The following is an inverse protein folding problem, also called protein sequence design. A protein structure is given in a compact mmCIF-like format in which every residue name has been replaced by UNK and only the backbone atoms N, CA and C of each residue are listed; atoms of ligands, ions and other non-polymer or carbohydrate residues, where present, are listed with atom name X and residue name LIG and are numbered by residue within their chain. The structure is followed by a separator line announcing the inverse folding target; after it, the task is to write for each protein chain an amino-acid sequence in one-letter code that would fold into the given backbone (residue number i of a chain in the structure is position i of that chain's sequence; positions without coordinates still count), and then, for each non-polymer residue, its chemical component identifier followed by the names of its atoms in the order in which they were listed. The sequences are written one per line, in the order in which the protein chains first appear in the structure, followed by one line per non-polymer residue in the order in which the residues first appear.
data_IF_283245975550
#
_entry.id   IF_283245975550
#
_cell.length_a   1.000
_cell.length_b   1.000
_cell.length_c   1.000
_cell.angle_alpha   90.00
_cell.angle_beta   90.00
_cell.angle_gamma   90.00
#
_symmetry.space_group_name_H-M   'P 1'
#
loop_
_entity.id
_entity.type
_entity.pdbx_description
1 polymer ?
#
# COMPACT_ATOMS: atom_id res chain seq x y z
N UNK A 1 -8.14 13.75 -12.92
CA UNK A 1 -7.10 12.89 -12.23
C UNK A 1 -7.62 11.69 -12.09
N UNK A 2 -7.86 11.50 -10.56
CA UNK A 2 -8.41 10.02 -9.51
C UNK A 2 -9.32 9.32 -10.71
N UNK A 3 -10.44 9.94 -11.14
CA UNK A 3 -11.17 9.22 -12.27
C UNK A 3 -10.41 8.45 -13.00
N UNK A 4 -10.64 9.18 -14.06
CA UNK A 4 -9.32 8.86 -15.20
C UNK A 4 -8.29 7.43 -14.83
N UNK A 5 -8.04 7.84 -13.60
CA UNK A 5 -7.12 6.45 -13.14
C UNK A 5 -8.09 5.29 -12.79
N UNK A 6 -8.85 5.69 -12.06
CA UNK A 6 -9.77 4.29 -11.70
C UNK A 6 -10.79 3.73 -12.88
N UNK A 7 -11.00 4.41 -13.60
CA UNK A 7 -11.94 3.93 -15.03
C UNK A 7 -10.82 2.79 -15.76
N UNK A 8 -9.35 3.46 -16.16
CA UNK A 8 -8.24 2.57 -16.67
C UNK A 8 -7.70 1.60 -15.62
N UNK A 9 -7.99 1.59 -14.52
CA UNK A 9 -7.58 0.80 -13.86
C UNK A 9 -8.85 -0.63 -13.57
N UNK A 10 -9.91 -0.12 -13.45
CA UNK A 10 -11.14 -1.55 -13.59
C UNK A 10 -11.08 -1.88 -15.11
N UNK A 11 -10.07 -1.03 -15.87
CA UNK A 11 -10.49 -1.75 -17.44
C UNK A 11 -9.28 -3.06 -17.33
N UNK A 12 -8.42 -2.12 -16.73
CA UNK A 12 -6.93 -3.27 -16.74
C UNK A 12 -7.41 -4.90 -16.09
N UNK A 13 -7.89 -4.29 -14.96
CA UNK A 13 -8.68 -5.51 -14.22
C UNK A 13 -9.30 -6.48 -14.90
N UNK A 14 -10.54 -6.07 -15.15
CA UNK A 14 -11.12 -6.77 -16.02
C UNK A 14 -10.95 -7.67 -17.50
N UNK A 15 -10.02 -6.91 -18.25
CA UNK A 15 -9.17 -7.25 -19.01
C UNK A 15 -8.23 -8.46 -18.37
N UNK A 16 -7.34 -8.50 -17.48
CA UNK A 16 -6.67 -9.76 -16.36
C UNK A 16 -7.75 -10.68 -16.39
N UNK A 17 -8.92 -10.88 -16.12
CA UNK A 17 -9.80 -11.93 -15.68
C UNK A 17 -10.27 -12.02 -17.20
N UNK A 18 -10.40 -11.70 -18.46
CA UNK A 18 -10.87 -12.07 -19.20
C UNK A 18 -9.94 -13.08 -19.57
N UNK A 19 -8.26 -12.60 -19.70
CA UNK A 19 -7.29 -13.18 -20.67
C UNK A 19 -6.25 -13.97 -20.07
N UNK A 20 -6.32 -14.46 -18.51
CA UNK A 20 -5.92 -15.13 -17.37
C UNK A 20 -4.81 -15.33 -17.88
N UNK A 21 -3.73 -14.36 -17.74
CA UNK A 21 -2.51 -13.94 -18.39
C UNK A 21 -1.54 -14.52 -17.08
N UNK A 22 -0.31 -14.92 -17.29
CA UNK A 22 0.74 -14.65 -16.45
C UNK A 22 0.85 -13.62 -15.34
N UNK A 23 0.75 -13.52 -13.96
CA UNK A 23 1.17 -12.71 -13.28
C UNK A 23 2.54 -12.71 -12.87
N UNK A 24 2.80 -10.96 -12.77
CA UNK A 24 4.29 -10.85 -11.96
C UNK A 24 3.68 -10.60 -10.84
N UNK A 25 4.21 -10.71 -9.65
CA UNK A 25 4.54 -10.46 -8.69
C UNK A 25 5.75 -10.17 -7.70
N UNK A 26 6.05 -8.40 -7.59
CA UNK A 26 6.70 -8.34 -7.14
C UNK A 26 6.96 -8.34 -5.59
N UNK A 27 7.57 -8.43 -4.79
CA UNK A 27 7.30 -8.74 -3.54
C UNK A 27 8.77 -8.07 -2.61
N UNK A 28 8.04 -6.69 -1.99
CA UNK A 28 9.38 -6.06 -1.70
C UNK A 28 8.88 -5.60 -0.24
N UNK A 29 10.32 -5.58 1.05
CA UNK A 29 9.36 -5.08 1.98
C UNK A 29 10.02 -3.43 2.28
N UNK A 30 9.62 -3.06 1.02
CA UNK A 30 10.34 -1.75 0.85
C UNK A 30 9.41 -1.43 -0.92
N UNK A 31 9.09 -0.13 -0.49
CA UNK A 31 8.10 0.72 -2.10
C UNK A 31 8.45 2.24 -1.47
N UNK A 32 9.27 2.55 -2.41
CA UNK A 32 10.10 4.15 -2.27
C UNK A 32 9.09 4.81 -3.06
N UNK A 33 8.11 4.89 -3.07
CA UNK A 33 7.22 5.18 -4.74
C UNK A 33 7.43 7.21 -4.51
N UNK A 34 7.21 7.76 -3.42
CA UNK A 34 7.53 8.90 -3.68
C UNK A 34 5.81 9.60 -3.49
N UNK A 35 5.86 11.25 -4.12
CA UNK A 35 4.64 11.40 -4.35
C UNK A 35 4.65 11.29 -6.17
N UNK A 36 2.88 11.08 -6.10
CA UNK A 36 1.70 10.04 -7.16
C UNK A 36 1.44 11.12 -8.38
N UNK A 37 1.28 12.71 -7.65
CA UNK A 37 0.01 13.20 -8.38
C UNK A 37 0.98 13.73 -9.88
N UNK A 38 2.35 14.32 -9.51
CA UNK A 38 2.98 14.74 -10.98
C UNK A 38 3.09 13.56 -11.99
N UNK A 39 4.07 12.11 -11.31
CA UNK A 39 4.05 11.15 -12.09
C UNK A 39 2.84 10.23 -12.76
N UNK A 40 1.17 10.87 -11.89
CA UNK A 40 0.83 10.25 -12.80
C UNK A 40 -0.34 11.04 -13.56
N UNK A 41 -0.18 12.55 -13.63
CA UNK A 41 0.09 13.16 -14.44
C UNK A 41 0.50 13.02 -16.20
N UNK A 42 1.78 12.57 -15.70
CA UNK A 42 2.68 12.47 -16.96
C UNK A 42 2.51 11.26 -17.63
N UNK A 43 2.74 9.76 -16.66
CA UNK A 43 1.90 8.51 -17.37
C UNK A 43 0.74 9.26 -18.23
N UNK A 44 -0.39 9.33 -17.98
CA UNK A 44 -1.30 9.60 -18.49
C UNK A 44 -1.11 10.70 -19.62
N UNK A 45 -0.42 11.66 -20.27
CA UNK A 45 0.07 12.40 -20.73
C UNK A 45 -1.32 13.68 -21.09
N UNK A 46 -1.13 14.02 -19.57
CA UNK A 46 -2.06 14.87 -19.53
C UNK A 46 -1.64 16.00 -18.65
N UNK A 47 0.03 16.36 -17.99
CA UNK A 47 0.40 17.16 -17.45
C UNK A 47 -0.25 18.74 -17.65
N UNK A 48 0.15 18.93 -19.10
CA UNK A 48 -0.11 20.51 -19.45
C UNK A 48 -1.45 20.51 -19.68
N UNK A 49 -2.29 19.77 -20.14
CA UNK A 49 -3.81 20.51 -19.56
C UNK A 49 -4.10 20.67 -18.72
N UNK A 50 -3.73 19.71 -17.96
CA UNK A 50 -4.27 20.13 -16.33
C UNK A 50 -3.47 21.11 -15.60
N UNK A 51 -2.41 21.05 -15.72
CA UNK A 51 -1.56 22.63 -15.50
C UNK A 51 -2.49 23.64 -16.22
N UNK A 52 -2.73 23.82 -17.37
CA UNK A 52 -3.46 24.81 -17.97
C UNK A 52 -4.93 25.45 -17.33
N UNK A 53 -5.83 24.04 -17.02
CA UNK A 53 -7.10 24.44 -16.15
C UNK A 53 -6.51 24.73 -14.57
N UNK A 54 -5.89 24.37 -14.18
CA UNK A 54 -5.27 24.99 -12.75
C UNK A 54 -4.84 26.36 -12.70
N UNK A 55 -4.21 26.73 -13.66
CA UNK A 55 -3.81 28.58 -14.18
C UNK A 55 -5.09 29.00 -14.16
N UNK A 56 -6.36 28.51 -14.87
CA UNK A 56 -7.36 29.15 -15.52
C UNK A 56 -8.17 29.54 -13.95
N UNK A 57 -7.83 28.67 -13.15
CA UNK A 57 -8.48 28.58 -11.84
C UNK A 57 -7.51 29.31 -10.38
N UNK A 58 -6.84 30.36 -11.10
CA UNK A 58 -5.65 30.66 -10.32
C UNK A 58 -4.68 29.62 -9.57
N UNK A 59 -4.55 28.45 -9.60
CA UNK A 59 -3.51 27.48 -9.20
C UNK A 59 -2.40 27.34 -9.40
N UNK A 60 -1.47 27.13 -9.03
CA UNK A 60 -0.42 26.65 -9.51
C UNK A 60 -0.13 25.46 -8.82
N UNK A 61 0.17 24.54 -9.97
CA UNK A 61 0.20 23.03 -9.36
C UNK A 61 1.58 22.76 -8.95
N UNK A 62 2.51 23.85 -8.93
CA UNK A 62 3.63 23.34 -7.84
C UNK A 62 3.43 23.35 -6.84
N UNK A 63 2.86 24.51 -6.34
CA UNK A 63 2.18 24.37 -4.84
C UNK A 63 1.38 23.46 -4.56
N UNK A 64 0.37 22.63 -5.59
CA UNK A 64 -0.65 21.56 -5.08
C UNK A 64 0.02 20.32 -5.11
N UNK A 65 0.82 19.75 -5.90
CA UNK A 65 2.16 18.78 -5.55
C UNK A 65 2.51 19.06 -4.58
N UNK A 66 3.34 20.09 -3.86
CA UNK A 66 3.79 20.02 -2.96
C UNK A 66 3.06 20.06 -1.50
N UNK A 67 1.73 19.98 -1.74
CA UNK A 67 1.02 19.65 -0.35
C UNK A 67 1.19 18.18 -0.74
N UNK A 68 1.44 17.18 -1.65
CA UNK A 68 0.72 15.63 -0.77
C UNK A 68 2.88 15.25 -0.33
N UNK A 69 2.19 14.59 0.63
CA UNK A 69 3.59 13.84 1.51
C UNK A 69 4.07 12.52 0.78
N UNK A 70 5.50 12.01 0.32
CA UNK A 70 5.91 11.28 0.11
C UNK A 70 5.73 10.36 0.57
N UNK A 71 4.73 8.76 -0.61
CA UNK A 71 4.41 7.31 0.06
C UNK A 71 6.51 6.81 0.14
N UNK A 72 6.39 7.33 1.37
CA UNK A 72 8.25 6.79 1.87
C UNK A 72 8.45 5.92 2.40
N UNK A 73 7.95 4.45 2.02
CA UNK A 73 7.58 3.28 2.63
C UNK A 73 9.44 2.28 2.39
N UNK A 74 10.47 3.39 2.56
CA UNK A 74 11.63 2.92 2.16
C UNK A 74 12.86 3.33 2.56
N UNK A 75 13.92 3.23 2.64
CA UNK A 75 14.96 4.00 2.86
C UNK A 75 15.55 4.11 1.68
N UNK A 76 16.02 3.18 0.37
CA UNK A 76 17.06 3.62 -0.25
C UNK A 76 16.82 2.64 -1.73
N UNK A 77 18.10 2.52 -1.83
CA UNK A 77 18.07 1.64 -3.00
C UNK A 77 16.95 0.69 -3.43
N UNK A 78 17.27 -0.45 -2.57
CA UNK A 78 15.93 -1.22 -2.58
C UNK A 78 15.04 -1.02 -3.00
N UNK A 79 14.08 -0.33 -2.24
CA UNK A 79 12.60 0.17 -2.22
C UNK A 79 12.48 1.28 -3.48
N UNK A 80 13.34 1.73 -3.89
CA UNK A 80 13.49 2.86 -5.15
C UNK A 80 13.44 2.28 -6.13
N UNK A 81 14.37 0.58 -6.52
CA UNK A 81 14.23 -0.24 -7.30
C UNK A 81 12.83 -0.95 -7.20
N UNK A 82 12.66 -1.21 -6.44
CA UNK A 82 11.09 -2.10 -6.58
C UNK A 82 10.08 -0.57 -7.20
N UNK A 83 9.51 0.44 -6.54
CA UNK A 83 9.59 1.91 -7.43
C UNK A 83 9.43 1.67 -9.00
N UNK A 84 10.71 1.61 -9.35
CA UNK A 84 11.48 1.75 -10.89
C UNK A 84 10.84 0.51 -11.52
N UNK A 85 10.37 -0.77 -10.99
CA UNK A 85 10.52 -1.87 -11.78
C UNK A 85 9.13 -2.26 -11.51
N UNK A 86 7.68 -1.42 -10.74
CA UNK A 86 6.30 -1.27 -11.08
C UNK A 86 6.03 -0.47 -12.09
N UNK A 87 6.84 0.75 -12.22
CA UNK A 87 6.58 2.27 -13.31
C UNK A 87 6.92 0.94 -14.93
N UNK A 88 8.35 0.82 -15.16
CA UNK A 88 8.17 -0.08 -16.04
C UNK A 88 7.79 -1.43 -16.61
N UNK A 89 7.25 -1.94 -15.08
CA UNK A 89 6.13 -3.33 -15.75
C UNK A 89 5.10 -2.56 -16.16
N UNK A 90 4.36 -1.41 -15.90
CA UNK A 90 3.08 -0.97 -16.37
C UNK A 90 3.24 -0.33 -17.85
N UNK A 91 4.40 0.33 -18.08
CA UNK A 91 4.94 0.85 -19.04
C UNK A 91 4.90 -0.21 -20.19
N UNK A 92 5.37 -0.77 -20.36
CA UNK A 92 5.50 -2.12 -20.83
C UNK A 92 4.59 -3.11 -20.83
N UNK A 93 3.34 -2.61 -20.02
CA UNK A 93 1.91 -3.51 -20.57
C UNK A 93 2.59 -4.70 -19.90
N UNK A 94 2.90 -5.50 -18.53
CA UNK A 94 3.01 -5.89 -18.47
C UNK A 94 2.42 -6.73 -17.09
N UNK A 95 1.16 -7.94 -16.96
CA UNK A 95 0.68 -7.59 -15.92
C UNK A 95 1.23 -8.41 -14.45
N UNK A 96 1.22 -7.08 -13.58
CA UNK A 96 1.71 -7.04 -12.59
C UNK A 96 1.10 -6.44 -11.26
N UNK A 97 1.50 -7.16 -10.07
CA UNK A 97 0.95 -6.45 -8.35
C UNK A 97 2.60 -6.34 -7.75
N UNK A 98 2.80 -5.09 -7.21
CA UNK A 98 3.66 -5.32 -6.25
C UNK A 98 2.85 -5.60 -4.91
N UNK A 99 3.38 -6.13 -3.93
CA UNK A 99 3.01 -6.71 -2.72
C UNK A 99 4.26 -6.19 -1.96
N UNK A 100 3.74 -5.22 -0.77
CA UNK A 100 4.61 -4.57 0.67
C UNK A 100 3.37 -4.67 1.44
N UNK A 101 4.04 -3.67 2.97
CA UNK A 101 4.08 -3.86 3.82
C UNK A 101 3.25 -1.99 4.34
N UNK A 102 2.01 -1.85 4.28
CA UNK A 102 1.52 -0.10 4.41
C UNK A 102 2.24 0.00 5.81
N UNK A 103 3.02 0.48 5.90
CA UNK A 103 4.07 0.92 6.94
C UNK A 103 3.19 2.19 7.84
N UNK A 104 2.51 1.99 8.75
CA UNK A 104 1.95 3.25 9.19
C UNK A 104 2.72 4.67 9.63
N UNK A 105 3.61 4.40 9.46
CA UNK A 105 4.84 5.53 9.52
C UNK A 105 6.00 5.68 8.20
N UNK A 106 6.13 6.30 7.71
CA UNK A 106 7.29 6.47 6.55
C UNK A 106 8.01 6.71 6.78
N UNK A 107 9.73 6.99 6.05
CA UNK A 107 10.61 7.15 6.74
C UNK A 107 10.71 8.45 7.65
N UNK A 108 11.04 8.30 8.91
CA UNK A 108 11.65 9.27 9.50
C UNK A 108 12.03 10.88 8.65
N UNK A 109 11.32 11.95 9.15
CA UNK A 109 11.46 13.19 8.83
C UNK A 109 12.77 13.79 10.04
N UNK A 110 13.53 14.36 9.27
CA UNK A 110 14.47 14.65 10.12
C UNK A 110 13.89 16.69 10.09
N UNK A 111 14.55 16.68 11.27
CA UNK A 111 14.42 18.72 11.93
C UNK A 111 15.54 19.15 12.02
N UNK A 112 15.90 20.56 12.30
CA UNK A 112 17.15 21.20 12.92
C UNK A 112 16.08 21.51 14.11
N UNK A 113 17.02 20.92 15.43
CA UNK A 113 16.38 21.99 16.79
C UNK A 113 17.87 22.38 17.49
N UNK A 114 17.86 23.53 17.74
CA UNK A 114 18.63 23.84 18.29
C UNK A 114 20.37 24.00 17.63
N UNK A 115 20.33 23.81 15.83
CA UNK A 115 21.66 23.27 15.32
C UNK A 115 21.58 21.93 15.18
N UNK A 116 20.98 21.21 15.81
CA UNK A 116 21.10 19.71 15.76
C UNK A 116 20.10 18.67 14.60
N UNK A 117 20.25 18.17 14.15
CA UNK A 117 19.14 17.08 13.57
C UNK A 117 18.57 16.15 14.78
N UNK A 118 17.29 15.85 14.29
CA UNK A 118 16.51 15.46 15.07
C UNK A 118 15.21 14.85 14.57
N UNK A 119 15.20 13.28 14.61
CA UNK A 119 14.24 12.52 13.58
C UNK A 119 12.49 12.72 14.62
N UNK A 120 12.12 12.77 13.50
CA UNK A 120 10.87 12.86 13.74
C UNK A 120 10.03 11.94 12.98
N UNK A 121 8.76 11.62 13.63
CA UNK A 121 7.57 9.93 13.06
C UNK A 121 7.20 10.95 12.03
N UNK A 122 6.74 10.09 10.58
CA UNK A 122 6.89 10.63 9.34
C UNK A 122 5.55 10.38 9.45
N UNK A 123 4.26 11.40 9.48
CA UNK A 123 3.07 10.65 9.66
C UNK A 123 2.45 10.68 8.21
N UNK A 124 2.79 10.13 7.31
CA UNK A 124 2.62 10.07 5.67
C UNK A 124 0.94 9.97 5.76
N UNK A 125 -0.26 9.06 6.22
CA UNK A 125 -1.18 8.92 6.07
C UNK A 125 -2.18 10.23 7.60
N UNK A 126 -1.13 11.16 7.57
CA UNK A 126 -2.67 11.82 8.45
C UNK A 126 -3.17 12.55 7.64
N UNK A 127 -3.75 12.71 6.74
CA UNK A 127 -4.66 12.94 6.31
C UNK A 127 -5.79 12.54 4.65
N UNK A 128 -5.10 11.31 5.08
CA UNK A 128 -5.28 9.94 3.78
C UNK A 128 -4.44 9.76 2.73
N UNK A 129 -4.58 9.30 1.76
CA UNK A 129 -4.06 8.82 0.41
C UNK A 129 -4.83 9.02 -0.52
N UNK A 130 -4.80 10.11 -1.11
CA UNK A 130 -6.18 9.90 -2.31
C UNK A 130 -6.17 8.69 -3.56
N UNK A 131 -5.15 8.10 -3.80
CA UNK A 131 -4.90 6.97 -4.74
C UNK A 131 -5.04 5.96 -4.09
N UNK A 132 -4.87 5.77 -2.91
CA UNK A 132 -5.29 4.46 -2.49
C UNK A 132 -6.45 3.91 -2.39
N UNK A 133 -7.11 2.92 -2.60
CA UNK A 133 -8.37 2.05 -2.51
C UNK A 133 -8.32 0.78 -1.38
N UNK A 134 -8.68 1.16 -0.04
CA UNK A 134 -9.05 -0.08 0.51
C UNK A 134 -9.67 -1.30 0.03
N UNK A 135 -9.37 -2.57 -0.06
CA UNK A 135 -10.03 -3.28 -0.56
C UNK A 135 -10.47 -4.46 0.23
N UNK A 136 -11.42 -4.20 1.22
CA UNK A 136 -11.83 -5.21 2.61
C UNK A 136 -12.62 -6.27 2.32
N UNK A 137 -12.85 -6.59 0.97
CA UNK A 137 -13.10 -8.10 0.31
C UNK A 137 -12.27 -9.28 0.18
N UNK A 138 -11.19 -8.34 0.35
CA UNK A 138 -9.52 -9.20 0.01
C UNK A 138 -9.00 -9.05 1.77
N UNK A 139 -9.84 -9.09 2.59
CA UNK A 139 -8.88 -8.90 3.64
C UNK A 139 -8.95 -10.53 4.11
N UNK A 140 -7.80 -11.05 5.03
CA UNK A 140 -7.00 -12.43 5.30
C UNK A 140 -6.67 -12.52 6.50
N UNK A 141 -7.65 -13.71 7.53
CA UNK A 141 -6.63 -13.97 8.60
C UNK A 141 -5.30 -14.34 8.67
N UNK A 142 -4.67 -13.54 9.24
CA UNK A 142 -3.08 -14.66 9.42
C UNK A 142 -2.56 -14.57 11.10
N UNK A 143 -2.25 -16.17 10.94
CA UNK A 143 -1.99 -16.88 12.23
C UNK A 143 -0.49 -16.84 12.56
N UNK A 144 -0.62 -16.10 13.56
CA UNK A 144 1.17 -16.93 14.18
C UNK A 144 1.52 -17.13 15.66
N UNK A 145 3.02 -17.48 15.40
CA UNK A 145 3.18 -18.62 16.67
C UNK A 145 2.14 -20.11 16.29
N UNK A 146 2.11 -20.52 17.88
CA UNK A 146 1.51 -21.93 17.92
C UNK A 146 2.24 -22.42 17.28
N UNK A 147 1.51 -23.86 17.47
CA UNK A 147 1.93 -25.25 17.02
C UNK A 147 0.71 -26.05 16.15
N UNK A 148 1.65 -26.79 15.36
CA UNK A 148 0.84 -27.83 13.68
C UNK A 148 0.51 -28.77 14.59
N UNK A 149 -1.02 -29.24 14.73
CA UNK A 149 -1.09 -31.24 15.55
C UNK A 149 -1.51 -31.38 14.24
N UNK A 150 -1.05 -32.76 13.93
CA UNK A 150 -1.48 -33.62 12.56
C UNK A 150 -2.50 -34.65 13.34
N UNK A 151 -3.73 -34.91 12.61
CA UNK A 151 -4.36 -35.55 12.73
C UNK A 151 -5.04 -36.42 11.31
N UNK A 152 -5.01 -37.55 11.32
CA UNK A 152 -5.92 -38.27 10.11
C UNK A 152 -6.91 -38.16 10.02
N UNK A 153 -7.94 -37.68 8.79
CA UNK A 153 -9.16 -37.45 8.71
C UNK A 153 -9.81 -38.96 8.42
N UNK A 154 -10.98 -39.46 9.10
CA UNK A 154 -11.44 -40.89 9.09
C UNK A 154 -12.21 -40.57 7.46
N UNK A 155 -13.06 -39.96 7.45
CA UNK A 155 -13.57 -39.65 5.88
C UNK A 155 -12.69 -39.56 4.97
N UNK A 156 -11.32 -39.09 4.35
CA UNK A 156 -11.02 -39.11 3.42
C UNK A 156 -9.68 -39.81 3.18
N UNK A 157 -9.20 -40.13 4.62
CA UNK A 157 -7.87 -40.81 4.76
C UNK A 157 -6.85 -40.14 4.55
N UNK A 158 -6.84 -38.93 4.49
CA UNK A 158 -5.55 -38.15 4.64
C UNK A 158 -5.07 -37.35 5.84
N UNK A 159 -4.05 -37.41 5.81
CA UNK A 159 -3.36 -36.55 6.88
C UNK A 159 -3.71 -34.53 6.70
N UNK A 160 -4.39 -34.05 7.87
CA UNK A 160 -5.22 -33.12 8.28
C UNK A 160 -3.94 -32.12 8.85
N UNK A 161 -3.80 -30.78 8.70
CA UNK A 161 -2.65 -30.36 9.71
C UNK A 161 -3.66 -29.08 10.12
N UNK A 162 -3.91 -28.95 11.59
CA UNK A 162 -4.27 -27.50 12.11
C UNK A 162 -3.42 -26.85 12.91
N UNK A 163 -3.30 -25.83 13.01
CA UNK A 163 -2.36 -24.83 13.87
C UNK A 163 -3.03 -24.00 14.79
N UNK A 164 -2.67 -24.53 16.15
CA UNK A 164 -3.60 -24.26 17.31
C UNK A 164 -2.52 -23.33 18.44
N UNK A 165 -3.31 -22.28 19.12
CA UNK A 165 -2.46 -21.62 20.34
C UNK A 165 -1.69 -20.03 19.35
N UNK A 166 -2.69 -20.11 18.31
CA UNK A 166 -1.68 -19.02 17.89
C UNK A 166 -2.94 -17.79 17.99
N UNK A 167 -2.04 -16.73 17.56
CA UNK A 167 -2.47 -15.14 17.50
C UNK A 167 -3.02 -14.77 16.17
N UNK A 168 -3.66 -14.02 15.91
CA UNK A 168 -4.29 -13.76 14.76
C UNK A 168 -4.42 -12.26 14.31
N UNK A 169 -4.00 -11.94 13.28
CA UNK A 169 -4.42 -10.46 12.71
C UNK A 169 -5.02 -10.90 11.57
N UNK A 170 -6.16 -9.41 10.86
CA UNK A 170 -6.38 -9.45 10.22
C UNK A 170 -5.78 -8.56 9.23
N UNK A 171 -5.02 -9.33 8.13
CA UNK A 171 -4.43 -8.76 7.00
C UNK A 171 -5.66 -8.13 5.73
N UNK A 172 -5.55 -6.84 5.83
CA UNK A 172 -6.58 -5.75 4.92
C UNK A 172 -5.41 -4.97 3.81
N UNK A 173 -5.99 -5.42 2.67
CA UNK A 173 -4.89 -5.03 1.19
C UNK A 173 -5.51 -3.08 1.10
N UNK A 174 -4.82 -2.79 0.59
CA UNK A 174 -4.78 -1.55 0.21
C UNK A 174 -3.98 -1.07 -1.48
N UNK A 175 -5.07 -1.30 -2.37
CA UNK A 175 -4.42 -0.70 -3.48
C UNK A 175 -3.97 0.58 -4.05
N UNK A 176 -2.36 0.73 -4.51
CA UNK A 176 -2.52 2.18 -5.16
C UNK A 176 -1.87 1.92 -6.61
N UNK A 177 -3.04 2.69 -7.50
CA UNK A 177 -2.39 2.41 -9.06
C UNK A 177 -1.22 2.63 -9.49
N UNK A 178 -0.92 1.85 -10.34
CA UNK A 178 0.78 2.28 -11.01
C UNK A 178 0.43 2.49 -12.40
N UNK A 179 0.87 3.62 -13.04
CA UNK A 179 0.25 3.66 -14.38
C UNK A 179 1.35 3.78 -15.26
N UNK A 180 0.96 2.73 -16.60
CA UNK A 180 1.93 2.84 -17.75
C UNK A 180 1.99 4.08 -18.43
N UNK A 181 3.07 4.56 -18.92
CA UNK A 181 3.55 5.87 -19.73
C UNK A 181 2.85 5.84 -21.10
N UNK A 182 1.87 6.75 -20.92
CA UNK A 182 1.39 6.92 -22.50
C UNK A 182 0.41 6.20 -22.92
N UNK A 183 -0.37 4.60 -22.07
CA UNK A 183 -0.82 3.68 -22.23
C UNK A 183 -1.85 3.61 -21.74
N UNK A 184 -2.94 2.50 -21.54
CA UNK A 184 -4.10 1.80 -20.59
C UNK A 184 -4.13 1.35 -19.58
N UNK A 185 -2.52 0.43 -19.48
CA UNK A 185 -2.09 -0.09 -18.32
C UNK A 185 -2.52 0.27 -17.09
N UNK A 186 -3.19 -0.39 -16.22
CA UNK A 186 -2.53 0.28 -14.70
C UNK A 186 -2.71 -0.48 -13.36
N UNK A 187 -1.05 -1.19 -13.57
CA UNK A 187 -0.94 -2.19 -12.06
C UNK A 187 -1.61 -1.46 -10.96
N UNK A 188 -1.37 -2.49 -10.16
CA UNK A 188 -1.63 -2.34 -8.87
C UNK A 188 -0.47 -2.71 -7.58
N UNK A 189 -0.22 -1.42 -6.95
CA UNK A 189 0.78 -2.15 -5.24
C UNK A 189 -0.05 -2.13 -4.54
N UNK A 190 -0.42 -3.45 -4.07
CA UNK A 190 -1.10 -3.97 -2.85
C UNK A 190 -0.05 -4.13 -1.86
N UNK A 191 -0.23 -2.96 -0.67
CA UNK A 191 0.16 -3.13 0.08
C UNK A 191 -0.69 -3.28 1.71
N UNK A 192 -0.01 -4.11 2.75
CA UNK A 192 -1.03 -4.52 3.38
C UNK A 192 -0.98 -3.95 4.86
N UNK A 193 -2.06 -3.88 5.19
CA UNK A 193 -1.84 -3.24 6.97
C UNK A 193 -2.36 -4.60 7.36
N UNK A 194 -2.27 -4.74 8.82
CA UNK A 194 -2.72 -5.41 10.19
C UNK A 194 -3.68 -4.75 11.00
N UNK A 195 -4.69 -5.54 10.89
CA UNK A 195 -5.98 -4.85 11.68
C UNK A 195 -6.43 -6.22 12.90
N UNK A 196 -6.83 -5.84 14.06
CA UNK A 196 -6.87 -6.76 15.34
C UNK A 196 -8.27 -7.57 14.93
N UNK A 197 -8.35 -8.59 15.16
CA UNK A 197 -9.74 -9.71 14.92
C UNK A 197 -10.74 -9.28 15.78
N UNK A 198 -10.53 -8.81 16.53
CA UNK A 198 -11.48 -8.23 18.15
C UNK A 198 -11.20 -6.44 17.82
N UNK A 199 -12.00 -5.71 17.33
CA UNK A 199 -12.27 -4.63 17.60
C UNK A 199 -11.92 -3.99 19.36
N UNK A 200 -12.47 -5.07 19.96
CA UNK A 200 -12.52 -4.53 21.53
C UNK A 200 -12.31 -5.07 22.18
N UNK A 201 -11.37 -5.16 23.13
CA UNK A 201 -11.25 -6.22 24.11
C UNK A 201 -11.00 -5.90 25.65
N UNK A 202 -12.10 -5.78 26.17
CA UNK A 202 -12.03 -4.91 27.57
C UNK A 202 -10.93 -5.42 28.38
N UNK A 203 -10.20 -7.31 28.49
CA UNK A 203 -9.40 -7.64 29.38
C UNK A 203 -8.00 -7.35 28.97
N UNK A 204 -8.00 -6.74 27.69
CA UNK A 204 -7.02 -5.97 27.33
C UNK A 204 -6.79 -4.34 27.61
N UNK A 205 -8.24 -3.83 27.49
CA UNK A 205 -7.98 -2.64 27.93
C UNK A 205 -7.50 -2.33 29.64
N UNK A 206 -8.36 -2.87 30.43
CA UNK A 206 -8.49 -3.30 31.87
C UNK A 206 -6.40 -3.10 32.16
N UNK A 207 -5.88 -4.45 31.28
CA UNK A 207 -4.28 -4.40 31.13
C UNK A 207 -3.81 -3.58 31.39
N UNK A 208 -3.93 -2.99 29.94
CA UNK A 208 -3.51 -1.53 29.52
C UNK A 208 -3.51 -0.57 30.53
N UNK A 209 -3.88 -0.23 31.06
CA UNK A 209 -4.69 0.80 32.31
C UNK A 209 -3.84 0.87 33.34
N UNK A 210 -3.12 -0.42 33.87
CA UNK A 210 -2.62 -1.15 34.92
C UNK A 210 -1.08 -0.95 34.80
N UNK A 211 -0.93 -0.95 33.72
CA UNK A 211 0.61 -0.60 33.11
C UNK A 211 0.86 0.64 33.09
N UNK A 212 -0.61 1.46 32.56
CA UNK A 212 -0.23 3.45 32.89
C UNK A 212 0.52 3.74 34.42
N UNK A 213 -0.59 3.32 35.47
CA UNK A 213 -0.58 3.49 36.49
C UNK A 213 0.97 3.05 37.30
N UNK A 214 1.87 2.40 37.17
CA UNK A 214 3.15 2.06 37.79
C UNK A 214 4.25 3.52 37.40
N UNK A 215 4.41 4.53 38.17
CA UNK A 215 6.12 5.19 38.06
C UNK A 215 7.01 4.33 37.44
#
# INVERSE_FOLDING_TARGET
VKDIIIDKWIATHKQYEKDDPKMVYYMSMEFLMGRALGNNMINLCAYDEIKEALDELGLDINVIEDQEPDAALGNGGLGRLAACFMDSLATLEYPAYGCGIRYKYGMFKQEIKDGYQVEVPDNWLKDGNPFEIKRSEYRYEVKFGGYVRSYRDEKTGRDMFVQEDYRSVIAVPYDIPVLGYGNNTVNSLRIWDAEPVNTFNLNSFDLSLIHISEP
#
